data_IF_915053253267
#
_entry.id   IF_915053253267
#
_cell.length_a   1.000
_cell.length_b   1.000
_cell.length_c   1.000
_cell.angle_alpha   90.00
_cell.angle_beta   90.00
_cell.angle_gamma   90.00
#
_symmetry.space_group_name_H-M   'P 1'
#
loop_
_entity.id
_entity.type
_entity.pdbx_description
1 polymer ?
#
# COMPACT_ATOMS: atom_id res chain seq x y z
N UNK A 1 -12.72 -9.02 28.48
CA UNK A 1 -12.08 -8.44 27.52
C UNK A 1 -10.78 -9.20 27.53
N UNK A 2 -10.88 -10.31 26.11
CA UNK A 2 -10.43 -11.08 25.98
C UNK A 2 -8.58 -10.44 25.62
N UNK A 3 -7.68 -11.68 26.08
CA UNK A 3 -6.09 -11.26 25.32
C UNK A 3 -6.32 -10.55 23.88
N UNK A 4 -7.00 -11.26 23.36
CA UNK A 4 -7.28 -11.32 21.45
C UNK A 4 -8.04 -9.33 21.61
N UNK A 5 -9.03 -9.59 22.24
CA UNK A 5 -9.82 -8.47 22.30
C UNK A 5 -8.88 -7.02 22.63
N UNK A 6 -8.14 -7.40 23.35
CA UNK A 6 -7.00 -6.26 23.80
C UNK A 6 -6.18 -5.72 22.88
N UNK A 7 -5.35 -6.77 21.67
CA UNK A 7 -4.79 -6.71 21.21
C UNK A 7 -5.03 -5.74 19.52
N UNK A 8 -6.61 -6.25 19.63
CA UNK A 8 -7.12 -5.94 18.03
C UNK A 8 -7.52 -4.87 18.75
N UNK A 9 -8.12 -3.99 19.67
CA UNK A 9 -8.67 -3.09 20.15
C UNK A 9 -7.31 -1.39 20.36
N UNK A 10 -6.19 -2.53 20.74
CA UNK A 10 -4.97 -1.78 20.78
C UNK A 10 -4.54 -1.31 19.22
N UNK A 11 -4.37 -2.13 18.08
CA UNK A 11 -4.19 -2.67 16.77
C UNK A 11 -4.76 -1.26 15.89
N UNK A 12 -6.24 -1.63 16.12
CA UNK A 12 -7.15 -0.38 15.88
C UNK A 12 -6.82 1.10 16.80
N UNK A 13 -6.76 0.99 17.74
CA UNK A 13 -5.90 2.63 18.25
C UNK A 13 -4.87 3.03 17.37
N UNK A 14 -4.16 2.52 16.95
CA UNK A 14 -3.06 2.81 16.74
C UNK A 14 -3.31 3.06 15.08
N UNK A 15 -3.68 2.44 14.42
CA UNK A 15 -3.88 2.57 13.15
C UNK A 15 -4.60 3.87 12.76
N UNK A 16 -5.84 4.10 13.66
CA UNK A 16 -6.52 5.69 13.88
C UNK A 16 -5.78 6.94 14.25
N UNK A 17 -4.82 6.23 14.98
CA UNK A 17 -4.06 7.70 15.27
C UNK A 17 -2.68 7.72 14.22
N UNK A 18 -2.32 6.55 13.77
CA UNK A 18 -1.66 7.16 12.06
C UNK A 18 -2.02 7.88 11.16
N UNK A 19 -3.27 7.22 11.05
CA UNK A 19 -3.93 7.71 9.66
C UNK A 19 -4.90 9.50 10.35
N UNK A 20 -4.98 9.77 11.52
CA UNK A 20 -4.85 11.11 12.10
C UNK A 20 -4.01 11.36 11.61
N UNK A 21 -2.62 11.37 11.64
CA UNK A 21 -1.43 12.00 11.10
C UNK A 21 -0.98 12.17 10.14
N UNK A 22 -1.03 11.03 9.10
CA UNK A 22 -1.37 11.24 7.83
C UNK A 22 -2.25 12.14 7.36
N UNK A 23 -3.67 12.16 7.86
CA UNK A 23 -4.48 13.12 7.35
C UNK A 23 -3.99 14.82 7.58
N UNK A 24 -3.43 14.74 8.85
CA UNK A 24 -2.82 16.45 9.24
C UNK A 24 -1.64 16.54 8.09
N UNK A 25 -1.05 15.86 7.79
CA UNK A 25 0.17 16.22 6.85
C UNK A 25 -0.11 15.94 5.41
N UNK A 26 -1.16 15.46 5.03
CA UNK A 26 -1.80 15.87 3.98
C UNK A 26 -2.47 17.01 4.01
N UNK A 27 -3.15 17.48 4.82
CA UNK A 27 -3.48 18.92 4.28
C UNK A 27 -3.00 19.62 4.76
N UNK A 28 -1.47 19.46 5.51
CA UNK A 28 -0.47 20.44 4.83
C UNK A 28 0.18 21.13 3.70
N UNK A 29 -0.44 19.93 2.86
CA UNK A 29 0.26 19.48 1.27
C UNK A 29 1.48 18.77 1.33
N UNK A 30 1.65 18.30 2.51
CA UNK A 30 2.82 17.29 2.56
C UNK A 30 2.35 15.80 2.72
N UNK A 31 1.25 15.56 2.09
CA UNK A 31 0.97 14.05 1.93
C UNK A 31 2.13 13.19 0.51
N UNK A 32 2.70 13.49 0.43
CA UNK A 32 3.40 12.97 -0.65
C UNK A 32 4.80 12.93 -0.42
N UNK A 33 5.43 13.65 1.10
CA UNK A 33 6.69 13.88 1.51
C UNK A 33 6.75 12.48 2.06
N UNK A 34 8.09 12.21 2.23
CA UNK A 34 8.83 10.30 2.99
C UNK A 34 8.04 9.73 4.12
N UNK A 35 8.24 10.89 5.05
CA UNK A 35 7.20 10.44 6.43
C UNK A 35 5.72 10.09 6.22
N UNK A 36 5.19 11.22 5.11
CA UNK A 36 3.68 10.85 5.03
C UNK A 36 3.40 9.67 4.67
N UNK A 37 4.33 9.01 3.43
CA UNK A 37 4.57 7.84 2.88
C UNK A 37 4.69 6.83 4.08
N UNK A 38 5.81 6.83 4.89
CA UNK A 38 5.80 5.97 6.04
C UNK A 38 4.90 5.63 6.73
N UNK A 39 4.38 6.66 7.37
CA UNK A 39 3.12 6.77 8.05
C UNK A 39 1.80 5.47 7.62
N UNK A 40 1.81 6.09 6.06
CA UNK A 40 0.72 5.67 5.63
C UNK A 40 0.91 3.81 5.46
N UNK A 41 2.32 3.41 5.27
CA UNK A 41 2.50 2.15 5.08
C UNK A 41 2.36 1.64 6.35
N UNK A 42 3.05 1.98 7.80
CA UNK A 42 2.38 1.80 9.26
C UNK A 42 1.06 1.08 9.38
N UNK A 43 0.53 2.89 9.15
CA UNK A 43 -1.16 2.51 9.11
C UNK A 43 -1.93 1.06 8.39
N UNK A 44 -0.96 0.80 7.38
CA UNK A 44 -1.50 -0.06 6.41
C UNK A 44 -1.51 -1.32 7.00
N UNK A 45 -0.61 -1.78 7.90
CA UNK A 45 -0.04 -2.82 8.43
C UNK A 45 -1.13 -3.16 9.79
N UNK A 46 -1.53 -2.13 10.13
CA UNK A 46 -2.69 -2.00 10.99
C UNK A 46 -4.14 -2.44 10.66
N UNK A 47 -3.97 -2.26 9.07
CA UNK A 47 -5.60 -2.08 8.95
C UNK A 47 -6.61 -2.87 9.66
N UNK A 48 -7.64 -2.44 9.68
CA UNK A 48 -8.57 -3.40 10.14
C UNK A 48 -9.33 -4.09 8.69
N UNK A 49 -9.83 -5.34 9.41
CA UNK A 49 -9.77 -6.14 8.24
C UNK A 49 -11.09 -5.91 7.03
N UNK A 50 -11.79 -5.01 7.96
CA UNK A 50 -13.13 -4.61 7.62
C UNK A 50 -12.82 -2.91 6.78
N UNK A 51 -11.73 -2.16 6.68
CA UNK A 51 -11.22 -1.19 6.03
C UNK A 51 -10.63 -1.57 4.95
N UNK A 52 -9.92 -2.65 4.88
CA UNK A 52 -9.30 -3.40 3.86
C UNK A 52 -10.85 -3.80 2.90
N UNK A 53 -11.63 -4.34 3.18
CA UNK A 53 -12.50 -5.04 2.24
C UNK A 53 -13.00 -3.64 1.40
N UNK A 54 -13.30 -2.54 2.75
CA UNK A 54 -14.07 -1.14 1.80
C UNK A 54 -12.76 -0.41 1.01
N UNK A 55 -11.38 -0.69 0.77
CA UNK A 55 -10.65 -0.12 0.04
C UNK A 55 -10.17 -1.04 -1.20
N UNK A 56 -10.29 -2.42 -1.26
CA UNK A 56 -10.54 -3.42 -2.27
C UNK A 56 -11.90 -2.62 -3.09
N UNK A 57 -12.85 -2.66 -2.60
CA UNK A 57 -14.02 -2.19 -3.14
C UNK A 57 -13.69 -0.86 -4.02
N UNK A 58 -13.50 0.10 -3.28
CA UNK A 58 -12.78 1.52 -3.82
C UNK A 58 -11.87 0.93 -4.55
N UNK A 59 -10.97 0.58 -4.83
CA UNK A 59 -9.64 0.04 -6.14
C UNK A 59 -10.39 -0.34 -7.25
N UNK A 60 -11.25 -0.95 -6.94
CA UNK A 60 -12.08 -2.18 -7.74
C UNK A 60 -13.37 -1.43 -8.40
N UNK A 61 -13.61 0.04 -7.71
CA UNK A 61 -14.80 1.02 -8.55
C UNK A 61 -13.69 1.94 -9.51
N UNK A 62 -12.70 2.44 -8.84
CA UNK A 62 -11.90 3.54 -9.83
C UNK A 62 -10.83 2.59 -11.00
N UNK A 63 -10.30 1.63 -10.60
CA UNK A 63 -9.24 0.87 -11.32
C UNK A 63 -9.65 0.37 -12.07
N UNK A 64 -10.87 -0.58 -11.62
CA UNK A 64 -11.24 -1.97 -12.01
C UNK A 64 -10.62 -2.76 -10.70
N UNK A 65 -10.96 -3.79 -11.54
CA UNK A 65 -9.93 -5.53 -10.71
C UNK A 65 -8.72 -5.32 -10.95
N UNK A 66 -7.68 -5.44 -9.79
CA UNK A 66 -6.25 -5.63 -9.96
C UNK A 66 -5.98 -6.46 -10.22
N UNK A 67 -4.89 -7.00 -11.79
CA UNK A 67 -4.25 -7.51 -12.89
C UNK A 67 -4.22 -8.80 -11.61
N UNK A 68 -3.85 -9.95 -11.75
CA UNK A 68 -3.24 -11.21 -11.37
C UNK A 68 -2.18 -11.12 -11.22
N UNK A 69 -0.99 -11.09 -9.61
CA UNK A 69 0.27 -11.33 -9.63
C UNK A 69 0.32 -12.26 -10.75
N UNK A 70 1.91 -11.66 -10.99
CA UNK A 70 2.25 -13.19 -12.43
C UNK A 70 2.77 -14.42 -11.13
N UNK A 71 3.21 -14.18 -9.71
CA UNK A 71 4.36 -15.07 -8.99
C UNK A 71 3.99 -13.71 -7.52
N UNK A 72 4.09 -15.39 -6.40
CA UNK A 72 4.48 -14.30 -5.23
C UNK A 72 5.92 -14.83 -4.92
N UNK A 73 6.56 -13.60 -4.21
CA UNK A 73 8.01 -14.32 -4.07
C UNK A 73 7.70 -15.18 -2.48
N UNK A 74 9.37 -15.88 -2.20
CA UNK A 74 9.32 -16.28 -1.03
C UNK A 74 8.83 -15.92 0.26
N UNK A 75 8.64 -14.58 0.26
CA UNK A 75 7.43 -13.86 1.30
C UNK A 75 6.27 -13.35 1.25
N UNK A 76 5.40 -14.25 0.54
CA UNK A 76 4.53 -14.10 -0.39
C UNK A 76 3.75 -12.96 -0.54
N UNK A 77 4.88 -12.25 -1.17
CA UNK A 77 4.41 -10.29 -1.82
C UNK A 77 4.19 -11.18 -3.23
N UNK A 78 3.12 -10.52 -3.23
CA UNK A 78 2.40 -10.52 -5.16
C UNK A 78 3.36 -9.58 -5.88
N UNK A 79 3.56 -10.31 -7.01
CA UNK A 79 4.64 -9.70 -8.01
C UNK A 79 3.96 -9.21 -9.33
N UNK A 80 4.67 -8.10 -10.38
CA UNK A 80 3.53 -7.64 -10.99
C UNK A 80 4.70 -6.68 -11.79
N UNK A 81 4.55 -7.61 -13.32
CA UNK A 81 5.53 -6.60 -14.22
C UNK A 81 5.22 -4.89 -14.57
N UNK A 82 5.92 -4.19 -14.56
CA UNK A 82 5.64 -2.63 -15.44
C UNK A 82 4.19 -2.66 -16.57
N UNK A 83 4.17 -3.39 -17.29
CA UNK A 83 3.59 -3.29 -17.94
C UNK A 83 1.84 -3.92 -18.27
N UNK A 84 1.79 -4.71 -16.95
CA UNK A 84 0.75 -5.20 -16.42
C UNK A 84 0.02 -4.16 -15.56
N UNK A 85 0.65 -3.22 -14.62
CA UNK A 85 0.42 -2.57 -13.87
C UNK A 85 0.37 -0.77 -15.17
N UNK A 86 0.74 -0.28 -15.78
CA UNK A 86 0.59 0.47 -16.66
C UNK A 86 -0.67 0.42 -17.53
N UNK A 87 -1.09 -1.03 -17.72
CA UNK A 87 -2.19 -0.85 -18.65
C UNK A 87 -3.30 -0.97 -17.59
N UNK A 88 -3.15 -1.48 -16.31
CA UNK A 88 -4.25 -1.33 -15.53
C UNK A 88 -4.46 0.01 -14.71
N UNK A 89 -3.32 1.37 -14.75
CA UNK A 89 -3.46 2.17 -14.11
C UNK A 89 -3.86 3.37 -15.29
N UNK A 90 -3.89 2.26 -16.85
CA UNK A 90 -4.43 3.71 -17.67
C UNK A 90 -3.29 4.62 -18.24
N UNK A 91 -1.82 4.77 -17.22
CA UNK A 91 -1.01 5.20 -17.84
C UNK A 91 0.51 4.43 -17.83
N UNK A 92 1.11 5.40 -18.00
CA UNK A 92 2.79 5.26 -17.94
C UNK A 92 3.17 5.43 -16.72
N UNK A 93 4.23 4.80 -15.99
CA UNK A 93 4.78 5.08 -13.98
C UNK A 93 5.84 5.31 -15.04
N UNK A 94 6.30 6.76 -14.00
CA UNK A 94 7.26 7.34 -14.10
C UNK A 94 8.80 6.76 -14.01
N UNK A 95 9.57 6.64 -14.69
CA UNK A 95 11.14 6.15 -14.48
C UNK A 95 11.61 6.60 -13.20
N UNK A 96 11.31 7.61 -12.51
CA UNK A 96 11.94 7.86 -11.61
C UNK A 96 11.54 7.34 -10.55
N UNK A 97 10.08 6.76 -10.49
CA UNK A 97 9.60 5.88 -9.51
C UNK A 97 10.02 4.37 -9.58
N UNK A 98 10.30 4.16 -10.78
CA UNK A 98 10.88 2.96 -10.77
C UNK A 98 11.86 3.05 -10.35
N UNK A 99 12.55 3.62 -10.55
CA UNK A 99 14.01 4.00 -9.90
C UNK A 99 14.23 4.12 -8.32
N UNK A 100 13.00 4.77 -8.18
CA UNK A 100 13.24 4.45 -6.23
C UNK A 100 12.42 3.26 -6.16
N UNK A 101 11.93 2.40 -6.34
CA UNK A 101 11.09 1.14 -5.81
C UNK A 101 12.57 0.30 -6.23
N UNK A 102 13.05 0.14 -7.05
CA UNK A 102 14.44 -0.40 -7.24
C UNK A 102 15.56 -0.45 -6.24
N UNK A 103 15.68 0.98 -5.98
CA UNK A 103 16.78 1.32 -5.20
C UNK A 103 16.23 1.25 -3.43
N UNK A 104 14.89 0.96 -2.83
CA UNK A 104 14.50 0.47 -1.89
C UNK A 104 14.34 -0.95 -1.69
N UNK A 105 13.82 -1.72 -3.13
CA UNK A 105 13.57 -3.20 -3.04
C UNK A 105 14.29 -3.67 -4.88
N UNK A 106 15.99 -4.28 -4.30
CA UNK A 106 16.58 -4.36 -5.72
C UNK A 106 15.91 -5.99 -5.86
N UNK A 107 15.64 -5.81 -6.56
CA UNK A 107 14.61 -7.39 -7.38
C UNK A 107 15.63 -7.40 -8.17
N UNK A 108 15.74 -9.16 -8.67
CA UNK A 108 16.70 -9.16 -10.34
C UNK A 108 16.46 -8.96 -11.36
N UNK A 109 15.02 -8.47 -11.28
CA UNK A 109 14.26 -8.88 -12.96
C UNK A 109 12.76 -7.46 -12.88
N UNK A 110 12.74 -7.48 -14.06
CA UNK A 110 11.52 -6.24 -14.74
C UNK A 110 10.37 -6.28 -13.58
N UNK A 111 10.57 -7.13 -12.70
CA UNK A 111 9.03 -7.04 -11.75
C UNK A 111 9.21 -6.35 -10.21
N UNK A 112 8.22 -5.81 -10.31
CA UNK A 112 8.18 -4.23 -8.80
C UNK A 112 7.09 -5.03 -7.91
N UNK A 113 7.50 -5.21 -7.01
CA UNK A 113 7.04 -4.85 -5.30
C UNK A 113 6.12 -3.68 -5.46
N UNK A 114 5.15 -4.11 -5.28
CA UNK A 114 3.70 -3.16 -4.54
C UNK A 114 3.61 -3.71 -3.23
N UNK A 115 3.90 -2.66 -2.14
CA UNK A 115 3.67 -2.94 -0.68
C UNK A 115 2.80 -1.77 0.01
#
# INVERSE_FOLDING_TARGET
MTPEQFLDATRRAKFHSLMTRYGKLHDEGRGDADESLDILAEALTLCPPEFKTKLDEITTEVFGKMPTAEYCDDDGNPCYSIPQLEKWLGHKIDPKDIERVKKRHPSPGTIHRLQ
#
